data_IF_819370572902
#
_entry.id   IF_819370572902
#
_cell.length_a   1.000
_cell.length_b   1.000
_cell.length_c   1.000
_cell.angle_alpha   90.00
_cell.angle_beta   90.00
_cell.angle_gamma   90.00
#
_symmetry.space_group_name_H-M   'P 1'
#
loop_
_entity.id
_entity.type
_entity.pdbx_description
1 polymer ?
#
# COMPACT_ATOMS: atom_id res chain seq x y z
N UNK A 1 6.32 6.86 -32.36
CA UNK A 1 7.12 6.39 -30.87
C UNK A 1 6.00 5.30 -30.64
N UNK A 2 6.33 4.09 -30.39
CA UNK A 2 5.65 2.85 -30.03
C UNK A 2 5.34 3.31 -28.23
N UNK A 3 4.08 3.48 -27.75
CA UNK A 3 3.88 3.28 -26.99
C UNK A 3 3.95 1.78 -25.58
N UNK A 4 4.32 1.84 -24.91
CA UNK A 4 4.56 0.62 -23.83
C UNK A 4 3.61 1.19 -22.76
N UNK A 5 3.02 0.17 -22.38
CA UNK A 5 2.09 -0.27 -21.08
C UNK A 5 1.69 -1.02 -20.61
N UNK A 6 1.84 -1.74 -19.22
CA UNK A 6 2.08 -2.45 -18.65
C UNK A 6 1.71 -2.70 -16.90
N UNK A 7 1.20 -3.56 -16.42
CA UNK A 7 1.06 -3.90 -15.08
C UNK A 7 2.39 -4.17 -14.34
N UNK A 8 2.81 -3.65 -13.52
CA UNK A 8 3.85 -3.89 -12.60
C UNK A 8 3.46 -4.23 -10.62
N UNK A 9 3.38 -5.25 -10.44
CA UNK A 9 3.25 -5.85 -9.00
C UNK A 9 4.44 -5.51 -8.31
N UNK A 10 4.65 -5.37 -7.08
CA UNK A 10 4.94 -4.51 -5.70
C UNK A 10 4.56 -5.97 -4.82
N UNK A 11 5.71 -7.01 -4.86
CA UNK A 11 5.65 -7.61 -3.73
C UNK A 11 6.30 -7.92 -2.23
N UNK A 12 6.59 -8.24 -1.31
CA UNK A 12 7.67 -8.33 -0.65
C UNK A 12 7.07 -8.98 0.59
N UNK A 13 7.62 -8.40 1.54
CA UNK A 13 7.55 -9.01 3.05
C UNK A 13 6.88 -7.54 3.66
N UNK A 14 6.10 -7.65 4.88
CA UNK A 14 5.41 -6.66 5.18
C UNK A 14 6.54 -5.57 5.52
N UNK A 15 6.82 -4.34 5.35
CA UNK A 15 7.86 -2.99 5.83
C UNK A 15 8.84 -2.95 4.83
N UNK A 16 8.98 -3.99 3.77
CA UNK A 16 10.07 -4.23 2.97
C UNK A 16 9.74 -2.39 1.90
N UNK A 17 9.17 -1.78 2.50
CA UNK A 17 8.84 -0.74 1.65
C UNK A 17 7.81 -0.48 -0.03
N UNK A 18 6.69 -1.57 0.01
CA UNK A 18 6.31 -1.24 -1.26
C UNK A 18 5.63 -0.48 -1.28
N UNK A 19 4.72 -0.12 -0.50
CA UNK A 19 3.63 1.29 -0.08
C UNK A 19 4.64 2.44 -0.66
N UNK A 20 6.01 2.72 0.01
CA UNK A 20 6.72 3.90 -0.25
C UNK A 20 7.04 4.05 -1.42
N UNK A 21 7.64 2.73 -2.16
CA UNK A 21 7.99 2.22 -3.26
C UNK A 21 6.59 3.44 -4.31
N UNK A 22 5.46 2.58 -4.57
CA UNK A 22 4.58 3.03 -4.83
C UNK A 22 4.26 4.46 -5.24
N UNK A 23 4.26 5.41 -3.44
CA UNK A 23 3.71 6.65 -3.60
C UNK A 23 5.23 7.66 -4.53
N UNK A 24 6.16 6.99 -4.21
CA UNK A 24 7.88 7.85 -5.25
C UNK A 24 7.34 7.46 -6.56
N UNK A 25 6.86 6.44 -7.10
CA UNK A 25 7.22 6.35 -8.46
C UNK A 25 5.97 6.77 -8.89
N UNK A 26 4.39 7.11 -8.43
CA UNK A 26 3.49 7.88 -9.40
C UNK A 26 4.05 9.37 -8.84
N UNK A 27 4.40 9.61 -7.37
CA UNK A 27 4.65 11.05 -7.36
C UNK A 27 3.62 11.27 -6.52
N UNK A 28 2.64 10.48 -6.12
CA UNK A 28 1.65 11.36 -4.73
C UNK A 28 1.61 10.24 -4.09
N UNK A 29 0.63 10.37 -3.17
CA UNK A 29 0.54 9.41 -1.63
C UNK A 29 -1.04 8.70 -2.04
N UNK A 30 -0.82 7.70 -2.90
CA UNK A 30 -1.52 7.19 -3.07
C UNK A 30 -1.88 5.75 -1.84
N UNK A 31 -1.30 5.54 -1.18
CA UNK A 31 -0.86 3.87 0.30
C UNK A 31 -0.35 5.07 1.22
N UNK A 32 -0.78 4.04 2.14
CA UNK A 32 -0.49 4.56 3.44
C UNK A 32 0.41 4.16 4.32
N UNK A 33 1.72 4.71 4.66
CA UNK A 33 2.76 4.35 4.97
C UNK A 33 2.45 4.02 6.60
N UNK A 34 3.29 3.36 7.35
CA UNK A 34 3.60 3.13 8.64
C UNK A 34 4.46 2.00 9.00
N UNK A 35 5.48 2.15 9.45
CA UNK A 35 6.33 1.14 10.49
C UNK A 35 6.23 -0.12 10.93
N UNK A 36 4.40 -0.34 11.04
CA UNK A 36 4.29 -2.00 11.75
C UNK A 36 3.35 -2.36 10.43
N UNK A 37 4.06 -3.59 10.50
CA UNK A 37 3.50 -4.87 9.33
C UNK A 37 2.16 -4.63 9.80
N UNK A 38 1.31 -5.23 8.27
CA UNK A 38 -0.23 -5.08 8.15
C UNK A 38 -1.22 -3.81 7.60
N UNK A 39 0.24 -2.77 7.08
CA UNK A 39 -0.26 -1.62 6.82
C UNK A 39 -1.53 -1.25 5.91
N UNK A 40 -0.73 -1.91 4.21
CA UNK A 40 -1.65 -2.11 2.96
C UNK A 40 -2.83 -3.57 3.50
N UNK A 41 -4.15 -3.20 3.27
CA UNK A 41 -4.73 -4.38 3.09
C UNK A 41 -5.36 -4.59 1.86
N UNK A 42 -5.68 -3.85 1.45
CA UNK A 42 -6.54 -4.18 -0.24
C UNK A 42 -5.25 -4.48 -1.32
N UNK A 43 -5.16 -4.49 -2.17
CA UNK A 43 -4.61 -3.99 -3.62
C UNK A 43 -4.88 -2.83 -4.00
N UNK A 44 -3.84 -1.75 -4.01
CA UNK A 44 -3.92 -0.51 -4.53
C UNK A 44 -3.53 0.10 -5.67
N UNK A 45 -4.00 -0.01 -6.84
CA UNK A 45 -3.20 0.74 -7.98
C UNK A 45 -2.82 2.14 -8.08
N UNK A 46 -1.46 2.50 -8.95
CA UNK A 46 -0.96 3.60 -8.72
C UNK A 46 -0.52 3.31 -10.28
N UNK A 47 -0.91 4.61 -10.66
CA UNK A 47 -0.73 5.32 -12.13
C UNK A 47 0.16 5.80 -12.27
N UNK A 48 1.56 5.25 -13.24
CA UNK A 48 2.32 6.38 -13.57
C UNK A 48 2.57 6.77 -15.11
N UNK A 49 1.81 8.29 -15.72
CA UNK A 49 2.12 8.24 -17.11
C UNK A 49 3.37 8.88 -17.22
N UNK A 50 4.30 8.81 -18.19
CA UNK A 50 5.49 9.09 -19.14
C UNK A 50 5.39 9.29 -20.57
N UNK A 51 6.20 10.36 -20.85
CA UNK A 51 5.94 10.38 -22.38
C UNK A 51 6.53 8.88 -22.86
N UNK A 52 5.25 8.45 -24.00
CA UNK A 52 5.86 7.32 -24.64
C UNK A 52 5.24 5.77 -23.76
N UNK A 53 5.01 5.86 -22.21
CA UNK A 53 4.95 5.02 -21.73
C UNK A 53 3.87 5.52 -20.89
N UNK A 54 3.03 4.19 -19.88
CA UNK A 54 2.17 4.29 -18.76
C UNK A 54 2.55 2.98 -17.64
N UNK A 55 2.72 2.75 -16.88
CA UNK A 55 3.29 1.85 -16.16
C UNK A 55 2.11 1.74 -14.67
N UNK A 56 1.19 1.15 -14.69
CA UNK A 56 0.64 1.01 -13.31
C UNK A 56 0.97 -0.38 -12.76
N UNK A 57 1.48 0.24 -11.76
CA UNK A 57 1.57 -0.36 -10.22
C UNK A 57 0.58 -0.89 -9.62
N UNK A 58 1.13 -2.20 -8.62
CA UNK A 58 -0.40 -2.78 -8.27
C UNK A 58 0.49 -3.01 -6.67
N UNK A 59 0.11 -2.20 -5.95
CA UNK A 59 0.73 -2.59 -4.32
C UNK A 59 -0.10 -3.41 -3.27
N UNK A 60 0.29 -4.37 -2.41
CA UNK A 60 -0.12 -5.14 -2.26
C UNK A 60 0.30 -5.67 -0.85
N UNK A 61 -0.78 -6.03 -0.31
CA UNK A 61 -0.34 -6.83 1.33
C UNK A 61 1.12 -7.03 1.30
N UNK A 62 1.76 -7.32 2.63
CA UNK A 62 3.23 -7.67 2.80
C UNK A 62 2.61 -9.39 2.77
N UNK A 63 3.70 -10.16 2.11
CA UNK A 63 3.67 -11.40 2.70
C UNK A 63 4.27 -12.19 3.38
N UNK A 64 3.19 -12.72 4.35
CA UNK A 64 3.27 -12.92 5.72
C UNK A 64 2.31 -14.16 5.80
N UNK A 65 2.68 -15.97 7.28
CA UNK A 65 1.99 -16.41 7.22
C UNK A 65 0.15 -15.56 7.89
N UNK A 66 -0.89 -16.31 7.09
CA UNK A 66 -2.59 -16.01 7.45
C UNK A 66 -2.54 -16.06 8.83
N UNK A 67 -3.89 -15.33 9.52
CA UNK A 67 -4.19 -15.65 10.88
C UNK A 67 -5.49 -14.87 10.36
N UNK A 68 -6.30 -15.63 10.59
CA UNK A 68 -7.98 -15.69 10.27
C UNK A 68 -8.27 -14.92 8.79
N UNK A 69 -9.51 -15.29 8.73
CA UNK A 69 -10.30 -15.00 6.82
C UNK A 69 -9.33 -13.32 6.65
N UNK A 70 -9.18 -12.42 7.59
CA UNK A 70 -8.65 -11.23 6.95
C UNK A 70 -7.34 -11.76 6.62
N UNK A 71 -6.45 -12.12 7.05
CA UNK A 71 -4.97 -12.77 6.86
C UNK A 71 -4.93 -13.78 5.76
N UNK A 72 -5.65 -14.43 5.71
CA UNK A 72 -6.19 -15.40 4.66
C UNK A 72 -6.08 -14.09 3.57
N UNK A 73 -7.53 -13.60 3.21
CA UNK A 73 -7.50 -12.55 2.11
C UNK A 73 -6.35 -11.49 1.85
N UNK A 74 -6.16 -11.20 2.72
CA UNK A 74 -4.70 -10.43 2.61
C UNK A 74 -3.47 -11.24 1.67
N UNK A 75 -3.09 -12.35 2.35
CA UNK A 75 -2.40 -13.10 1.36
C UNK A 75 -2.92 -13.69 -0.03
N UNK A 76 -4.13 -14.11 0.15
CA UNK A 76 -4.32 -14.37 -1.33
C UNK A 76 -4.27 -13.31 -2.05
N UNK A 77 -4.69 -11.85 -1.98
CA UNK A 77 -4.62 -11.07 -2.55
C UNK A 77 -3.35 -10.26 -3.22
N UNK A 78 -2.08 -10.73 -1.85
CA UNK A 78 -0.41 -10.84 -2.37
C UNK A 78 -0.67 -11.68 -3.68
N UNK A 79 -0.83 -13.29 -3.29
CA UNK A 79 -0.32 -13.99 -4.36
C UNK A 79 -1.72 -13.85 -5.89
N UNK A 80 -2.22 -13.65 -6.13
CA UNK A 80 -3.35 -12.78 -7.14
C UNK A 80 -2.40 -12.10 -7.72
N UNK A 81 -1.90 -11.06 -6.94
CA UNK A 81 -1.32 -9.75 -7.64
C UNK A 81 0.01 -9.73 -8.60
N UNK A 82 0.04 -11.10 -8.74
CA UNK A 82 1.60 -12.33 -9.64
C UNK A 82 0.77 -12.75 -10.89
N UNK A 83 -0.30 -12.65 -10.82
CA UNK A 83 -0.97 -13.98 -12.24
C UNK A 83 -1.01 -13.15 -13.23
N UNK A 84 -1.48 -11.63 -13.45
CA UNK A 84 -1.69 -10.82 -14.11
C UNK A 84 -0.95 -9.77 -14.96
N UNK A 85 0.38 -9.61 -14.22
CA UNK A 85 1.14 -8.80 -14.76
C UNK A 85 2.36 -9.10 -15.70
N UNK A 86 2.93 -7.91 -16.32
CA UNK A 86 3.79 -7.62 -17.19
C UNK A 86 5.38 -7.94 -16.64
N UNK A 87 5.56 -7.35 -15.27
CA UNK A 87 7.03 -7.34 -14.71
C UNK A 87 6.54 -7.70 -13.19
N UNK A 88 7.24 -8.44 -12.35
CA UNK A 88 7.18 -8.11 -11.04
C UNK A 88 7.98 -7.91 -10.11
N UNK A 89 8.32 -6.95 -9.24
CA UNK A 89 8.99 -6.36 -8.63
C UNK A 89 9.55 -6.95 -6.82
N UNK A 90 10.07 -7.75 -6.62
CA UNK A 90 10.10 -8.09 -4.89
C UNK A 90 10.98 -6.99 -4.24
N UNK A 91 10.16 -6.52 -3.45
CA UNK A 91 10.47 -5.76 -2.88
C UNK A 91 11.51 -6.17 -1.38
N UNK A 92 12.42 -5.97 -0.87
CA UNK A 92 13.02 -6.46 0.22
C UNK A 92 13.81 -5.45 1.18
N UNK A 93 13.64 -5.50 2.17
CA UNK A 93 14.65 -4.66 3.32
C UNK A 93 16.09 -5.22 3.62
N UNK A 94 17.03 -4.40 2.56
CA UNK A 94 18.62 -4.53 2.51
C UNK A 94 18.89 -4.11 3.96
N UNK A 95 18.25 -3.85 4.83
CA UNK A 95 18.92 -3.46 6.33
C UNK A 95 18.62 -4.28 7.32
N UNK A 96 18.13 -5.35 7.26
CA UNK A 96 17.37 -6.73 7.82
C UNK A 96 18.79 -7.92 7.30
N UNK A 97 19.03 -7.41 6.50
CA UNK A 97 20.52 -8.78 5.71
C UNK A 97 19.34 -10.16 5.80
N UNK A 98 17.81 -9.76 5.56
CA UNK A 98 17.14 -11.23 5.20
C UNK A 98 17.84 -12.37 3.57
N UNK A 99 17.87 -13.16 3.44
CA UNK A 99 17.97 -14.17 1.81
C UNK A 99 16.46 -14.25 1.67
N UNK A 100 16.70 -15.03 0.78
CA UNK A 100 15.31 -15.68 0.39
C UNK A 100 14.87 -16.80 0.95
N UNK A 101 13.70 -16.41 1.14
CA UNK A 101 12.58 -17.45 1.68
C UNK A 101 11.28 -18.50 1.44
N UNK A 102 10.93 -19.27 1.42
CA UNK A 102 9.86 -19.71 0.42
C UNK A 102 8.36 -18.68 0.69
N UNK A 103 8.66 -18.25 1.70
CA UNK A 103 6.96 -17.21 1.84
C UNK A 103 6.91 -16.15 0.82
N UNK A 104 8.26 -15.43 0.26
CA UNK A 104 8.88 -14.95 -0.56
C UNK A 104 8.79 -14.80 -2.17
N UNK A 105 9.16 -16.29 -2.16
CA UNK A 105 9.46 -16.78 -3.77
C UNK A 105 8.53 -17.65 -3.97
N UNK A 106 7.86 -18.37 -3.12
CA UNK A 106 6.47 -19.53 -3.86
C UNK A 106 5.41 -18.24 -4.66
N UNK A 107 5.05 -17.21 -4.53
CA UNK A 107 4.30 -16.39 -5.41
C UNK A 107 4.93 -16.50 -6.87
N UNK A 108 6.58 -16.55 -7.10
CA UNK A 108 7.18 -16.24 -8.00
C UNK A 108 7.40 -17.58 -9.07
N UNK A 109 6.86 -18.66 -8.25
CA UNK A 109 7.10 -19.96 -9.08
C UNK A 109 6.20 -20.11 -10.25
N UNK A 110 5.18 -20.12 -10.12
CA UNK A 110 4.64 -20.33 -11.47
C UNK A 110 4.72 -18.96 -12.29
N UNK A 111 5.18 -17.75 -12.30
CA UNK A 111 5.79 -16.77 -13.09
C UNK A 111 6.85 -16.51 -13.52
N UNK A 112 6.31 -16.53 -15.12
CA UNK A 112 6.59 -16.64 -16.56
C UNK A 112 7.95 -15.39 -16.84
N UNK A 113 7.00 -13.91 -16.13
CA UNK A 113 7.97 -12.87 -16.47
C UNK A 113 9.00 -12.54 -16.25
N UNK A 114 9.40 -11.29 -16.41
CA UNK A 114 10.67 -10.31 -15.35
C UNK A 114 10.35 -10.22 -14.18
N UNK A 115 11.03 -10.71 -13.52
CA UNK A 115 11.04 -10.28 -11.43
C UNK A 115 12.46 -9.30 -11.65
N UNK A 116 12.39 -8.62 -11.13
CA UNK A 116 12.94 -7.58 -10.33
C UNK A 116 13.35 -7.59 -9.20
N UNK A 117 14.28 -7.91 -8.18
CA UNK A 117 15.09 -7.59 -6.81
C UNK A 117 14.87 -6.65 -6.41
N UNK A 118 14.27 -5.83 -5.69
CA UNK A 118 14.20 -4.35 -5.60
C UNK A 118 15.16 -4.52 -4.17
N UNK A 119 16.19 -4.22 -4.03
CA UNK A 119 17.04 -4.22 -2.43
C UNK A 119 16.93 -2.71 -1.97
N UNK A 120 15.46 -2.44 -1.22
CA UNK A 120 15.17 -1.40 -0.97
C UNK A 120 15.90 -0.73 0.69
N UNK A 121 15.60 0.36 0.97
CA UNK A 121 16.46 0.89 2.16
C UNK A 121 17.33 0.92 2.62
N UNK A 122 18.75 0.93 1.63
CA UNK A 122 20.00 1.11 0.90
C UNK A 122 20.75 2.37 2.01
N UNK A 123 19.55 3.10 1.92
CA UNK A 123 20.04 4.67 2.61
C UNK A 123 20.03 3.89 4.91
N UNK A 124 19.47 2.99 5.38
CA UNK A 124 19.74 2.03 6.21
C UNK A 124 20.83 1.55 6.82
N UNK A 125 21.13 0.79 5.60
CA UNK A 125 22.42 0.13 5.48
C UNK A 125 23.69 0.16 6.16
N UNK A 126 23.78 0.41 7.08
CA UNK A 126 25.24 0.81 7.73
C UNK A 126 26.80 1.13 7.17
N UNK A 127 27.21 -0.64 6.61
CA UNK A 127 28.23 -1.21 5.76
C UNK A 127 27.60 -1.21 4.53
N UNK A 128 28.47 -0.38 3.99
CA UNK A 128 28.25 -0.68 2.59
C UNK A 128 29.03 -1.91 1.82
N UNK A 129 29.69 -2.44 2.49
CA UNK A 129 30.00 -3.42 2.39
C UNK A 129 29.32 -5.44 2.34
N UNK A 130 28.39 -4.76 2.71
CA UNK A 130 27.34 -6.12 3.18
C UNK A 130 26.12 -6.27 1.62
N UNK A 131 26.61 -5.12 0.88
CA UNK A 131 25.68 -5.16 -0.42
C UNK A 131 25.76 -6.05 -1.23
N UNK A 132 27.02 -6.30 -1.63
CA UNK A 132 27.58 -7.33 -2.35
C UNK A 132 27.23 -8.53 -2.07
N UNK A 133 27.48 -9.27 -1.11
CA UNK A 133 26.99 -10.32 -0.22
C UNK A 133 25.81 -10.81 -0.45
N UNK A 134 24.61 -9.98 -0.23
CA UNK A 134 23.26 -9.84 -0.01
C UNK A 134 22.88 -9.82 -1.59
N UNK A 135 23.39 -8.94 -2.24
CA UNK A 135 23.06 -8.78 -3.83
C UNK A 135 23.28 -10.53 -4.47
N UNK A 136 24.59 -11.06 -4.28
CA UNK A 136 24.69 -13.10 -4.23
C UNK A 136 23.86 -13.44 -3.62
N UNK A 137 23.75 -13.69 -2.48
CA UNK A 137 22.55 -14.52 -2.07
C UNK A 137 21.29 -14.49 -2.67
N UNK A 138 20.47 -13.19 -3.00
CA UNK A 138 19.37 -13.11 -3.61
C UNK A 138 19.74 -13.66 -4.98
N UNK A 139 20.64 -13.23 -5.85
CA UNK A 139 21.30 -13.93 -7.31
C UNK A 139 21.00 -15.44 -6.95
N UNK A 140 21.59 -16.00 -6.20
CA UNK A 140 21.40 -17.65 -6.09
C UNK A 140 19.84 -18.62 -5.57
N UNK A 141 19.38 -17.46 -5.25
CA UNK A 141 17.68 -17.65 -4.85
C UNK A 141 16.47 -17.88 -5.84
N UNK A 142 16.73 -16.87 -7.03
CA UNK A 142 15.57 -16.54 -7.79
C UNK A 142 16.12 -16.14 -9.28
N UNK A 143 16.07 -16.73 -10.23
CA UNK A 143 17.29 -15.86 -11.81
C UNK A 143 16.15 -15.05 -12.08
N UNK A 144 16.43 -13.70 -11.22
CA UNK A 144 15.93 -12.60 -11.18
C UNK A 144 16.57 -11.47 -12.26
N UNK A 145 15.65 -10.79 -13.33
CA UNK A 145 15.79 -10.01 -14.26
C UNK A 145 16.84 -9.07 -14.04
N UNK A 146 17.10 -8.57 -12.88
CA UNK A 146 17.51 -7.30 -12.61
C UNK A 146 17.28 -7.37 -10.95
N UNK A 147 18.68 -7.21 -10.33
CA UNK A 147 18.55 -7.10 -8.54
C UNK A 147 18.74 -5.40 -8.59
N UNK A 148 18.01 -4.40 -8.42
CA UNK A 148 18.44 -3.19 -8.35
C UNK A 148 18.40 -2.68 -6.44
N UNK A 149 19.59 -2.36 -6.02
CA UNK A 149 19.41 -1.32 -4.71
C UNK A 149 19.03 -0.20 -4.87
N UNK A 150 17.85 0.22 -4.33
CA UNK A 150 17.19 1.65 -3.98
C UNK A 150 16.92 2.01 -2.67
N UNK A 151 16.70 3.68 -2.22
CA UNK A 151 16.34 3.86 -1.18
C UNK A 151 14.93 4.58 -2.21
N UNK A 152 13.90 3.93 -1.43
CA UNK A 152 12.23 4.67 -1.60
C UNK A 152 12.13 5.93 -0.94
N UNK A 153 13.02 6.20 0.09
CA UNK A 153 12.52 7.30 0.76
C UNK A 153 13.24 8.25 0.37
N UNK A 154 14.65 8.03 0.19
CA UNK A 154 15.27 9.01 -0.24
C UNK A 154 15.32 9.29 -1.98
N UNK A 155 14.42 8.46 -2.75
CA UNK A 155 14.61 8.45 -4.11
C UNK A 155 15.62 7.72 -5.15
N UNK A 156 16.65 7.41 -4.17
CA UNK A 156 18.05 7.06 -4.62
C UNK A 156 17.66 5.73 -5.75
N UNK A 157 18.48 5.85 -6.98
CA UNK A 157 18.47 5.03 -7.92
C UNK A 157 16.51 4.42 -8.41
N UNK A 158 15.71 4.85 -7.52
CA UNK A 158 14.03 4.86 -7.86
C UNK A 158 13.89 4.95 -9.86
N UNK A 159 14.19 5.79 -10.55
CA UNK A 159 14.34 6.72 -12.13
C UNK A 159 14.67 5.70 -12.50
N UNK A 160 15.80 4.90 -11.94
CA UNK A 160 16.73 3.85 -12.88
C UNK A 160 16.07 2.59 -12.96
N UNK A 161 15.80 1.99 -11.49
CA UNK A 161 14.07 1.17 -11.29
C UNK A 161 13.16 1.49 -12.36
N UNK A 162 12.77 2.81 -12.52
CA UNK A 162 11.41 3.13 -13.39
C UNK A 162 11.57 2.47 -14.68
N UNK A 163 13.12 3.08 -15.09
CA UNK A 163 13.46 2.98 -16.67
C UNK A 163 13.34 1.17 -16.95
N UNK A 164 14.23 0.56 -16.73
CA UNK A 164 14.49 -0.81 -16.74
C UNK A 164 13.18 -1.69 -16.78
N UNK A 165 12.14 -0.94 -15.96
CA UNK A 165 10.75 -1.64 -15.42
C UNK A 165 9.84 -1.27 -16.91
N UNK A 166 9.99 0.34 -17.35
CA UNK A 166 9.37 0.30 -18.96
C UNK A 166 10.17 -0.29 -19.74
N UNK A 167 11.30 -0.46 -19.64
CA UNK A 167 11.96 -1.05 -21.05
C UNK A 167 11.40 -2.85 -20.88
N UNK A 168 11.00 -3.70 -20.18
CA UNK A 168 10.25 -5.14 -19.90
C UNK A 168 8.95 -4.75 -20.30
N UNK A 169 8.22 -3.86 -20.57
CA UNK A 169 6.75 -3.82 -20.64
C UNK A 169 6.52 -3.48 -21.99
N UNK A 170 5.12 -4.32 -22.26
CA UNK A 170 4.99 -4.32 -23.92
C UNK A 170 4.42 -3.30 -24.39
N UNK A 171 4.74 -3.32 -25.72
CA UNK A 171 3.81 -2.58 -26.77
C UNK A 171 2.52 -2.53 -26.95
N UNK A 172 2.17 -1.29 -26.29
CA UNK A 172 0.64 -1.08 -25.87
C UNK A 172 0.12 0.23 -25.52
N UNK A 173 -1.66 0.17 -26.28
CA UNK A 173 -1.85 1.72 -25.66
C UNK A 173 -2.18 2.08 -24.14
N UNK A 174 -1.71 3.43 -23.72
CA UNK A 174 -2.18 3.31 -22.22
C UNK A 174 -3.91 2.50 -21.81
N UNK A 175 -3.72 1.83 -20.23
CA UNK A 175 -4.94 1.42 -19.98
C UNK A 175 -5.76 2.13 -19.65
N UNK A 176 -5.21 3.50 -18.83
CA UNK A 176 -5.86 4.67 -18.09
C UNK A 176 -5.50 6.18 -18.74
N UNK A 177 -6.61 7.00 -18.40
CA UNK A 177 -6.48 8.69 -19.35
C UNK A 177 -5.25 9.47 -18.62
N UNK A 178 -4.30 9.86 -19.19
CA UNK A 178 -2.96 10.69 -19.25
C UNK A 178 -2.83 11.53 -17.98
N UNK A 179 -4.57 11.91 -17.20
CA UNK A 179 -4.41 12.76 -15.99
C UNK A 179 -4.56 11.87 -15.03
N UNK A 180 -5.00 10.26 -15.03
CA UNK A 180 -5.14 9.58 -14.06
C UNK A 180 -4.06 9.17 -13.57
N UNK A 181 -4.10 9.07 -11.82
CA UNK A 181 -3.50 8.86 -10.86
C UNK A 181 -3.45 7.44 -10.03
N UNK A 182 -5.14 6.97 -10.50
CA UNK A 182 -5.56 5.46 -9.67
C UNK A 182 -6.40 5.52 -10.61
N UNK A 183 -7.13 4.20 -9.99
CA UNK A 183 -8.71 3.54 -9.98
C UNK A 183 -9.27 3.14 -8.65
N UNK A 184 -8.78 3.86 -7.61
CA UNK A 184 -9.51 3.92 -6.51
C UNK A 184 -10.62 5.23 -6.35
N UNK A 185 -11.45 4.85 -6.15
CA UNK A 185 -12.58 5.68 -5.75
C UNK A 185 -11.91 6.72 -4.36
N UNK A 186 -12.17 8.19 -4.45
CA UNK A 186 -12.58 8.97 -3.09
C UNK A 186 -12.10 8.47 -1.91
N UNK A 187 -13.41 7.84 -1.86
CA UNK A 187 -13.90 7.32 -0.69
C UNK A 187 -12.91 6.27 0.42
N UNK A 188 -12.29 5.80 -0.87
CA UNK A 188 -11.40 4.72 -0.32
C UNK A 188 -10.06 5.14 0.25
N UNK A 189 -9.70 6.36 -0.51
CA UNK A 189 -8.45 7.09 0.07
C UNK A 189 -9.01 7.89 1.23
N UNK A 190 -10.34 8.64 1.75
CA UNK A 190 -9.90 8.89 2.71
C UNK A 190 -10.36 8.07 3.79
N UNK A 191 -10.96 7.42 3.42
CA UNK A 191 -10.81 5.93 4.81
C UNK A 191 -9.49 5.23 4.99
N UNK A 192 -8.64 5.34 4.16
CA UNK A 192 -7.10 5.09 4.50
C UNK A 192 -6.48 5.76 4.76
N UNK A 193 -6.46 7.03 4.76
CA UNK A 193 -5.97 8.04 5.56
C UNK A 193 -6.26 8.45 6.89
N UNK A 194 -7.69 8.48 7.22
CA UNK A 194 -7.64 8.18 8.77
C UNK A 194 -7.49 6.75 9.45
N UNK A 195 -7.82 5.92 8.54
CA UNK A 195 -6.86 4.41 9.37
C UNK A 195 -5.32 4.63 9.61
N UNK A 196 -4.52 5.43 8.76
CA UNK A 196 -3.25 5.50 8.59
C UNK A 196 -3.36 6.43 10.66
N UNK A 197 -3.79 7.36 10.76
CA UNK A 197 -3.91 8.13 11.55
C UNK A 197 -3.73 7.05 13.24
N UNK A 198 -5.09 6.31 12.71
CA UNK A 198 -5.05 5.13 13.92
C UNK A 198 -3.77 4.46 13.95
N UNK A 199 -3.23 3.93 12.63
CA UNK A 199 -2.11 3.40 13.26
C UNK A 199 -1.03 4.01 13.48
N UNK A 200 -0.81 5.36 13.49
CA UNK A 200 0.04 5.98 13.63
C UNK A 200 0.08 6.43 15.38
N UNK A 201 -1.06 6.74 15.97
CA UNK A 201 -1.70 7.30 16.90
C UNK A 201 -1.90 6.16 18.56
N UNK A 202 -2.38 5.07 18.02
CA UNK A 202 -2.56 3.82 18.87
C UNK A 202 -1.89 2.36 18.31
N UNK A 203 -1.72 2.41 20.03
CA UNK A 203 -0.90 1.10 20.13
C UNK A 203 -1.46 -0.34 19.86
N UNK A 204 -0.60 -1.35 20.54
CA UNK A 204 -0.77 -2.70 20.24
C UNK A 204 -1.97 -3.31 19.31
N UNK A 205 -2.84 -3.91 20.08
CA UNK A 205 -3.87 -4.69 18.59
C UNK A 205 -4.71 -3.94 18.24
N UNK A 206 -4.75 -2.47 18.78
CA UNK A 206 -5.72 -1.38 17.85
C UNK A 206 -5.55 -0.83 16.84
N UNK A 207 -4.07 -0.72 16.21
CA UNK A 207 -4.14 -0.29 14.88
C UNK A 207 -4.88 -1.88 13.95
N UNK A 208 -4.71 -3.17 14.07
CA UNK A 208 -5.15 -3.95 13.69
C UNK A 208 -6.64 -4.69 13.59
N UNK A 209 -7.07 -3.86 14.70
CA UNK A 209 -8.54 -3.94 14.73
C UNK A 209 -9.62 -3.69 14.34
N UNK A 210 -9.01 -1.89 13.67
CA UNK A 210 -9.75 -0.89 13.18
C UNK A 210 -9.80 -1.06 11.56
N UNK A 211 -11.21 -0.92 11.60
CA UNK A 211 -11.84 -0.67 10.10
C UNK A 211 -12.33 0.07 10.12
N UNK A 212 -12.43 1.34 8.28
CA UNK A 212 -12.77 2.82 8.81
C UNK A 212 -13.78 2.71 7.13
N UNK A 213 -14.59 3.48 7.14
CA UNK A 213 -16.17 3.16 6.51
C UNK A 213 -16.38 4.96 6.53
N UNK A 214 -16.34 5.71 4.80
CA UNK A 214 -17.04 6.67 4.14
C UNK A 214 -18.31 6.49 4.68
N UNK A 215 -19.50 6.92 4.84
CA UNK A 215 -20.73 7.48 4.90
C UNK A 215 -20.99 8.15 3.55
N UNK A 216 -20.43 9.65 4.05
CA UNK A 216 -21.05 10.62 3.10
C UNK A 216 -19.71 11.66 2.85
N UNK A 217 -19.86 11.53 1.35
CA UNK A 217 -18.53 12.82 0.62
C UNK A 217 -19.25 13.52 0.07
N UNK A 218 -19.39 14.54 0.17
CA UNK A 218 -19.86 15.73 -0.69
C UNK A 218 -19.21 17.21 -0.33
N UNK A 219 -19.32 17.74 -1.58
CA UNK A 219 -18.60 19.25 -2.05
C UNK A 219 -20.03 20.15 -0.68
N UNK A 220 -19.84 21.13 -0.47
CA UNK A 220 -20.21 22.44 0.03
C UNK A 220 -20.38 23.90 -0.54
N UNK A 221 -21.08 24.06 -1.11
CA UNK A 221 -20.83 25.70 -1.67
C UNK A 221 -20.79 26.80 -0.61
N UNK A 222 -21.24 26.56 0.80
CA UNK A 222 -21.43 27.84 1.71
C UNK A 222 -21.00 27.44 2.95
N UNK A 223 -19.78 27.44 3.34
CA UNK A 223 -18.20 27.84 3.13
C UNK A 223 -17.86 26.26 2.09
N UNK A 224 -17.20 26.48 0.97
CA UNK A 224 -16.87 25.96 -0.02
C UNK A 224 -15.91 24.96 0.64
N UNK A 225 -16.14 23.61 1.00
CA UNK A 225 -15.26 23.05 1.65
C UNK A 225 -16.27 21.55 1.33
N UNK A 226 -14.98 20.37 1.43
CA UNK A 226 -15.70 19.48 1.89
C UNK A 226 -16.15 18.58 2.63
N UNK A 227 -16.97 18.12 2.59
CA UNK A 227 -17.74 17.54 3.89
C UNK A 227 -17.93 15.88 3.61
N UNK A 228 -17.11 15.51 4.86
CA UNK A 228 -16.94 14.13 5.09
C UNK A 228 -17.69 13.13 6.30
N UNK A 229 -18.27 12.38 6.18
CA UNK A 229 -18.51 12.00 7.18
C UNK A 229 -18.26 9.94 7.14
N UNK A 230 -17.51 9.44 8.63
CA UNK A 230 -17.07 8.46 8.44
C UNK A 230 -17.18 7.86 9.91
N UNK A 231 -17.03 6.76 10.25
CA UNK A 231 -17.28 5.60 10.98
C UNK A 231 -15.91 4.81 11.10
N UNK A 232 -15.11 4.55 12.42
CA UNK A 232 -14.13 3.69 12.54
C UNK A 232 -15.25 2.81 13.25
N UNK A 233 -14.55 1.37 13.04
CA UNK A 233 -14.74 0.13 13.13
C UNK A 233 -13.74 -0.11 14.02
N UNK A 234 -14.27 -0.56 15.44
CA UNK A 234 -13.26 -1.76 16.31
C UNK A 234 -13.87 -2.89 16.57
N UNK A 235 -13.18 -4.22 17.25
CA UNK A 235 -13.99 -5.45 17.38
C UNK A 235 -14.72 -5.00 19.02
N UNK A 236 -13.90 -4.31 19.79
CA UNK A 236 -14.38 -4.53 21.32
C UNK A 236 -14.61 -2.84 22.13
N UNK A 237 -15.32 -3.11 23.04
CA UNK A 237 -15.39 -1.57 23.83
C UNK A 237 -14.20 -1.06 24.27
N UNK A 238 -13.81 -1.55 25.09
CA UNK A 238 -11.95 -1.28 25.32
C UNK A 238 -11.50 -0.76 24.13
N UNK A 239 -11.41 -1.06 23.12
CA UNK A 239 -10.64 -0.38 22.08
C UNK A 239 -11.59 0.67 21.30
N UNK A 240 -12.73 0.59 21.83
CA UNK A 240 -13.78 2.02 21.22
C UNK A 240 -13.15 3.13 22.56
N UNK A 241 -12.94 2.62 23.47
CA UNK A 241 -12.55 4.03 24.77
C UNK A 241 -11.14 4.08 24.07
N UNK A 242 -10.23 3.48 23.79
CA UNK A 242 -8.93 3.68 23.52
C UNK A 242 -8.96 4.41 22.18
N UNK A 243 -9.80 4.61 21.14
CA UNK A 243 -9.91 5.30 20.22
C UNK A 243 -10.41 6.94 20.29
N UNK A 244 -11.88 6.61 21.10
CA UNK A 244 -12.72 8.20 21.62
C UNK A 244 -11.25 8.82 22.98
N UNK A 245 -10.31 7.99 23.47
CA UNK A 245 -9.81 8.72 24.77
C UNK A 245 -10.61 9.73 25.95
N UNK A 246 -9.94 10.17 26.97
CA UNK A 246 -10.64 11.04 27.82
C UNK A 246 -11.13 12.33 26.97
N UNK A 247 -12.36 12.39 27.27
CA UNK A 247 -12.79 13.42 26.69
C UNK A 247 -13.06 13.67 24.98
N UNK A 248 -12.90 12.39 24.37
CA UNK A 248 -12.79 12.75 22.97
C UNK A 248 -11.55 13.27 22.60
N UNK A 249 -10.48 13.31 23.07
CA UNK A 249 -9.17 13.60 23.08
C UNK A 249 -8.04 12.81 21.59
N UNK A 250 -8.59 11.31 21.85
CA UNK A 250 -7.63 10.54 21.26
C UNK A 250 -8.30 11.16 19.32
N UNK A 251 -9.64 10.77 19.70
CA UNK A 251 -10.60 10.89 18.78
C UNK A 251 -10.28 12.72 17.57
N UNK A 252 -10.17 13.16 18.48
CA UNK A 252 -9.32 14.67 17.99
C UNK A 252 -8.67 14.59 17.59
N UNK A 253 -8.03 14.33 17.67
CA UNK A 253 -5.93 14.13 17.47
C UNK A 253 -6.28 13.12 16.14
N UNK A 254 -6.81 12.29 16.32
CA UNK A 254 -6.89 11.53 14.93
C UNK A 254 -7.62 12.03 13.69
N UNK A 255 -8.85 12.67 14.04
CA UNK A 255 -9.25 13.48 13.09
C UNK A 255 -8.97 14.56 12.95
N UNK A 256 -7.65 16.19 13.47
CA UNK A 256 -7.26 16.94 13.39
C UNK A 256 -6.31 16.94 12.17
N UNK A 257 -5.47 15.03 12.78
CA UNK A 257 -4.09 15.01 11.52
C UNK A 257 -4.56 14.44 10.15
N UNK A 258 -6.02 13.42 10.48
CA UNK A 258 -6.78 13.24 9.31
C UNK A 258 -7.39 13.91 8.14
N UNK A 259 -7.60 15.20 8.54
CA UNK A 259 -8.46 16.27 8.04
C UNK A 259 -7.19 17.33 7.26
N UNK A 260 -6.23 17.23 8.05
CA UNK A 260 -4.69 18.07 7.46
C UNK A 260 -4.68 17.47 6.19
N UNK A 261 -4.30 15.84 6.36
CA UNK A 261 -3.58 15.13 4.80
C UNK A 261 -4.80 15.47 3.94
N UNK A 262 -5.98 14.91 4.29
CA UNK A 262 -6.57 14.81 3.78
C UNK A 262 -7.40 16.44 2.71
N UNK A 263 -7.24 17.79 3.44
CA UNK A 263 -6.89 18.90 2.89
C UNK A 263 -6.31 19.28 1.67
N UNK A 264 -4.68 18.52 1.99
CA UNK A 264 -3.70 18.35 1.22
C UNK A 264 -3.62 17.94 0.35
N UNK A 265 -4.37 16.55 -0.02
CA UNK A 265 -4.93 15.69 -0.92
C UNK A 265 -6.02 16.40 -2.07
N UNK A 266 -6.73 16.74 -1.50
CA UNK A 266 -7.94 17.51 -2.12
C UNK A 266 -7.85 18.82 -2.41
N UNK A 267 -6.46 19.58 -2.19
CA UNK A 267 -6.20 21.10 -2.38
C UNK A 267 -7.38 22.11 -2.00
N UNK A 268 -8.68 21.93 -1.00
CA UNK A 268 -10.01 22.20 -0.32
C UNK A 268 -9.93 22.07 0.75
N UNK A 269 -10.88 22.92 1.85
CA UNK A 269 -10.88 22.88 2.90
C UNK A 269 -11.89 21.43 3.14
N UNK A 270 -11.35 20.62 4.85
CA UNK A 270 -12.32 19.45 4.27
C UNK A 270 -12.93 19.65 5.88
N UNK A 271 -14.12 19.64 6.35
CA UNK A 271 -14.63 19.30 7.34
C UNK A 271 -15.12 17.82 7.60
N UNK A 272 -14.42 17.29 8.71
CA UNK A 272 -14.30 15.57 8.85
C UNK A 272 -15.15 15.48 10.39
N UNK A 273 -16.60 14.52 10.01
CA UNK A 273 -17.19 14.54 10.79
C UNK A 273 -16.34 13.00 11.33
N UNK A 274 -16.26 12.38 12.03
CA UNK A 274 -15.69 10.92 12.15
C UNK A 274 -16.42 10.35 13.97
N UNK A 275 -17.04 9.16 13.90
CA UNK A 275 -17.58 8.36 14.99
C UNK A 275 -16.98 7.22 14.85
N UNK A 276 -16.80 6.49 16.45
CA UNK A 276 -16.28 5.20 16.46
C UNK A 276 -17.29 3.72 16.99
N UNK A 277 -17.50 3.10 16.56
CA UNK A 277 -18.75 1.97 16.32
C UNK A 277 -18.04 0.31 16.73
N UNK A 278 -18.63 -0.23 17.73
CA UNK A 278 -18.09 -1.60 18.05
C UNK A 278 -18.87 -2.56 16.77
N UNK A 279 -17.82 -3.21 16.25
CA UNK A 279 -18.34 -4.65 15.01
C UNK A 279 -17.58 -5.57 15.75
N UNK A 280 -18.08 -6.72 16.29
CA UNK A 280 -17.84 -7.50 17.23
C UNK A 280 -16.72 -8.29 16.45
N UNK A 281 -15.93 -8.88 16.16
CA UNK A 281 -15.22 -10.15 15.40
C UNK A 281 -15.19 -9.59 13.91
N UNK A 282 -15.65 -8.56 13.40
CA UNK A 282 -15.43 -7.64 12.18
C UNK A 282 -14.33 -8.61 11.25
N UNK A 283 -13.13 -8.79 11.54
CA UNK A 283 -12.09 -9.65 10.82
C UNK A 283 -12.40 -11.10 10.53
N UNK A 284 -13.27 -12.06 11.05
CA UNK A 284 -13.68 -13.36 10.88
C UNK A 284 -15.19 -13.37 10.61
N UNK A 285 -15.71 -12.46 9.84
CA UNK A 285 -17.38 -12.22 9.21
C UNK A 285 -17.19 -11.62 8.10
N UNK A 286 -17.14 -12.90 7.22
CA UNK A 286 -17.17 -12.86 5.42
C UNK A 286 -17.97 -11.63 5.32
N UNK A 287 -19.54 -11.30 6.21
CA UNK A 287 -20.44 -10.00 5.14
C UNK A 287 -19.78 -8.55 5.95
N UNK A 288 -19.31 -8.71 7.32
CA UNK A 288 -18.38 -7.25 7.72
C UNK A 288 -17.21 -7.21 7.01
N UNK A 289 -16.88 -8.26 6.03
CA UNK A 289 -14.77 -8.25 4.90
C UNK A 289 -16.00 -7.49 4.06
N UNK A 290 -16.68 -7.89 3.29
CA UNK A 290 -17.64 -7.58 2.12
C UNK A 290 -18.10 -6.13 2.23
N UNK A 291 -18.35 -5.55 3.36
CA UNK A 291 -19.01 -4.32 3.94
C UNK A 291 -17.74 -3.36 3.64
N UNK A 292 -16.59 -3.56 4.18
CA UNK A 292 -15.35 -3.18 4.39
C UNK A 292 -14.39 -3.37 3.13
N UNK A 293 -15.07 -3.64 2.13
CA UNK A 293 -14.18 -4.02 0.85
C UNK A 293 -12.94 -4.76 0.85
N UNK A 294 -13.12 -5.81 1.72
CA UNK A 294 -12.33 -6.72 2.24
C UNK A 294 -12.46 -7.76 1.30
N UNK A 295 -12.87 -8.10 -0.14
CA UNK A 295 -12.78 -8.94 -1.38
C UNK A 295 -12.17 -9.33 -1.94
N UNK A 296 -12.02 -10.66 -2.61
CA UNK A 296 -11.34 -10.70 -4.03
C UNK A 296 -12.74 -10.56 -5.09
N UNK A 297 -13.05 -9.91 -5.42
CA UNK A 297 -13.64 -9.41 -6.82
C UNK A 297 -13.43 -11.15 -7.96
N UNK A 298 -13.99 -12.02 -7.86
CA UNK A 298 -14.03 -13.16 -9.12
C UNK A 298 -13.61 -13.07 -9.95
#
# INVERSE_FOLDING_TARGET
MTNRAGFVSLIGRPNAGKSTLLNRMVGEKLSIVSPRPQTTRNRITGIKNLPGAQVVFVDTPGLYPADGKLGAFMLKTAHRAVEDVDVVCLVVDASTGDGPSPIVLDPLRAYTGPVFCVLNKIDRVRAKSRMLPLIETWRLGHPFAEIVPISATEGTYCDRLLEMIVGKLPEHPPFFPADATSDQPETFYVAEMIREKVFHLTHQEVPYAVAVRVEELTERDNPACLYIRATVFVEQESQKGILIGKRGAMLKQIGTAARRDLESFFGIKVFLESTVEVRRNWRRDEWALREFGFMLTS
#
